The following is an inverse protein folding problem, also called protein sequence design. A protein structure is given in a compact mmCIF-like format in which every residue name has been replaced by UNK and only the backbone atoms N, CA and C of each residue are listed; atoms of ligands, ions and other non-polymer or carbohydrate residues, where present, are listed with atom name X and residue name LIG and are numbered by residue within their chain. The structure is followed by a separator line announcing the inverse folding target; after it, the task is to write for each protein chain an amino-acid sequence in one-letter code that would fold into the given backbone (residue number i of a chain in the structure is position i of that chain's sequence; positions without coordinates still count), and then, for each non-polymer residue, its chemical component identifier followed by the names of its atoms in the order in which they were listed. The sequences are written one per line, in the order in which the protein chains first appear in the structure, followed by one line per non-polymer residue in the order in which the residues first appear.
data_IF_970884358351
#
_entry.id   IF_970884358351
#
_cell.length_a   1.000
_cell.length_b   1.000
_cell.length_c   1.000
_cell.angle_alpha   90.00
_cell.angle_beta   90.00
_cell.angle_gamma   90.00
#
_symmetry.space_group_name_H-M   'P 1'
#
loop_
_entity.id
_entity.type
_entity.pdbx_description
1 polymer ?
#
# COMPACT_ATOMS: atom_id res chain seq x y z
N UNK A 1 6.70 4.62 0.02
CA UNK A 1 6.73 3.35 -0.04
C UNK A 1 7.70 3.11 0.97
N UNK A 2 7.44 1.61 1.81
CA UNK A 2 7.78 1.27 2.73
C UNK A 2 8.78 -0.39 2.26
N UNK A 3 10.19 -0.32 2.96
CA UNK A 3 10.72 -1.48 2.68
C UNK A 3 9.73 -2.50 3.37
N UNK A 4 8.83 -3.42 2.96
CA UNK A 4 8.16 -4.74 3.17
C UNK A 4 7.42 -5.52 2.00
N UNK A 5 7.01 -6.65 1.85
CA UNK A 5 6.76 -7.57 1.09
C UNK A 5 5.50 -7.86 2.02
N UNK A 6 4.45 -8.92 1.19
CA UNK A 6 3.08 -9.50 1.56
C UNK A 6 3.70 -10.48 2.60
N UNK A 7 4.37 -11.08 2.85
CA UNK A 7 5.01 -12.26 3.28
C UNK A 7 5.16 -12.11 4.70
N UNK A 8 6.38 -10.76 4.83
CA UNK A 8 6.29 -10.14 6.01
C UNK A 8 5.46 -9.79 7.14
N UNK A 9 4.55 -9.01 6.01
CA UNK A 9 3.23 -8.02 7.27
C UNK A 9 2.59 -9.40 7.65
N UNK A 10 2.31 -10.68 6.51
CA UNK A 10 1.34 -11.88 6.83
C UNK A 10 1.66 -12.82 8.19
N UNK A 11 3.62 -12.64 8.46
CA UNK A 11 4.42 -13.36 8.78
C UNK A 11 4.21 -12.27 10.82
N UNK A 12 4.12 -11.00 11.14
CA UNK A 12 4.53 -10.53 11.58
C UNK A 12 2.65 -10.37 12.20
N UNK A 13 1.55 -10.40 11.35
CA UNK A 13 0.25 -10.09 11.83
C UNK A 13 0.19 -11.40 12.45
N UNK A 14 0.83 -12.86 12.17
CA UNK A 14 0.56 -14.03 12.81
C UNK A 14 1.27 -14.27 14.15
N UNK A 15 2.09 -13.55 14.28
CA UNK A 15 2.93 -13.54 15.85
C UNK A 15 2.69 -12.39 16.09
N UNK A 16 1.91 -11.18 16.04
CA UNK A 16 0.62 -10.73 16.90
C UNK A 16 -0.44 -11.37 17.47
N UNK A 17 -0.91 -12.08 16.80
CA UNK A 17 -2.42 -12.45 16.98
C UNK A 17 -1.72 -13.80 18.08
N UNK A 18 -0.14 -14.37 17.99
CA UNK A 18 -0.03 -15.54 18.82
C UNK A 18 0.90 -14.86 19.96
N UNK A 19 0.23 -13.54 20.50
CA UNK A 19 1.16 -12.75 21.32
C UNK A 19 2.82 -12.78 21.63
N UNK A 20 3.41 -12.99 20.67
CA UNK A 20 4.74 -12.49 20.45
C UNK A 20 5.65 -10.92 20.30
N UNK A 21 4.26 -10.26 19.74
CA UNK A 21 4.64 -8.78 19.90
C UNK A 21 3.12 -8.21 20.96
N UNK A 22 3.68 -7.36 21.56
CA UNK A 22 2.70 -7.01 22.59
C UNK A 22 1.74 -5.67 22.05
N UNK A 23 2.09 -5.05 21.14
CA UNK A 23 1.13 -4.73 20.32
C UNK A 23 1.47 -4.70 18.68
N UNK A 24 0.47 -4.20 18.01
CA UNK A 24 0.90 -3.52 16.31
C UNK A 24 2.52 -2.74 15.96
N UNK A 25 2.36 -1.67 17.30
CA UNK A 25 3.42 -0.64 16.94
C UNK A 25 4.71 -1.66 17.45
N UNK A 26 4.81 -2.17 18.42
CA UNK A 26 5.85 -3.28 18.49
C UNK A 26 6.15 -4.30 17.09
N UNK A 27 4.88 -4.89 16.71
CA UNK A 27 4.68 -5.72 15.43
C UNK A 27 5.40 -5.14 13.96
N UNK A 28 5.18 -3.55 14.25
CA UNK A 28 5.87 -3.09 12.88
C UNK A 28 6.77 -1.92 12.59
N UNK A 29 7.54 -1.68 14.15
CA UNK A 29 8.52 -1.07 14.39
C UNK A 29 9.80 -0.86 13.53
N UNK A 30 9.84 -1.94 13.03
CA UNK A 30 10.99 -1.34 12.28
C UNK A 30 11.23 -1.20 10.41
N UNK A 31 9.53 -0.81 9.90
CA UNK A 31 9.33 -0.59 8.27
C UNK A 31 9.70 0.74 8.68
N UNK A 32 10.86 0.65 7.59
CA UNK A 32 11.38 2.37 7.21
C UNK A 32 10.48 2.70 6.17
N UNK A 33 10.31 4.12 6.16
CA UNK A 33 9.70 4.46 4.68
C UNK A 33 11.00 4.96 3.44
N UNK A 34 11.17 4.25 2.69
CA UNK A 34 11.76 4.37 1.48
C UNK A 34 11.79 5.69 0.44
N UNK A 35 10.54 5.82 0.58
CA UNK A 35 10.15 6.91 -0.27
C UNK A 35 9.03 7.44 0.12
N UNK A 36 8.40 8.69 -0.19
CA UNK A 36 7.02 9.46 -0.04
C UNK A 36 6.84 10.22 -1.71
N UNK A 37 6.05 9.62 -2.16
CA UNK A 37 5.20 9.94 -3.59
C UNK A 37 4.35 11.06 -3.17
N UNK A 38 4.57 12.43 -3.59
CA UNK A 38 2.73 13.29 -3.51
C UNK A 38 2.69 13.74 -4.65
N UNK A 39 1.15 13.55 -4.68
CA UNK A 39 0.82 14.46 -5.82
C UNK A 39 1.16 15.96 -6.09
N UNK A 40 1.91 16.25 -6.95
CA UNK A 40 2.15 17.52 -7.76
C UNK A 40 1.36 18.39 -8.05
N UNK A 41 -0.22 17.96 -7.74
CA UNK A 41 -1.32 19.27 -8.27
C UNK A 41 -1.71 18.89 -9.33
N UNK A 42 -1.19 18.13 -10.54
CA UNK A 42 -1.87 18.71 -11.81
C UNK A 42 -2.77 17.96 -12.00
N UNK A 43 -4.19 18.24 -12.77
CA UNK A 43 -4.95 17.15 -13.05
C UNK A 43 -4.67 16.55 -14.32
N UNK A 44 -3.81 15.94 -15.28
CA UNK A 44 -3.72 16.10 -16.14
C UNK A 44 -3.85 14.39 -16.54
N UNK A 45 -3.80 13.89 -15.27
CA UNK A 45 -4.61 12.45 -14.67
C UNK A 45 -6.25 12.02 -14.83
N UNK A 46 -6.70 12.98 -14.24
CA UNK A 46 -8.40 12.78 -14.54
C UNK A 46 -8.76 12.27 -16.03
N UNK A 47 -8.27 12.95 -16.72
CA UNK A 47 -8.91 12.71 -18.01
C UNK A 47 -8.26 11.48 -18.89
N UNK A 48 -7.06 11.03 -18.67
CA UNK A 48 -6.74 10.21 -19.22
C UNK A 48 -6.87 9.16 -18.35
N UNK A 49 -7.42 9.08 -16.77
CA UNK A 49 -8.30 7.95 -16.04
C UNK A 49 -9.72 7.73 -16.61
N UNK A 50 -10.59 8.78 -17.42
CA UNK A 50 -11.77 8.54 -18.00
C UNK A 50 -11.78 7.93 -18.98
N UNK A 51 -10.28 8.30 -19.82
CA UNK A 51 -10.69 7.24 -21.14
C UNK A 51 -10.03 6.22 -21.07
N UNK A 52 -9.49 5.69 -19.97
CA UNK A 52 -9.13 4.26 -20.06
C UNK A 52 -10.29 3.41 -19.22
N UNK A 53 -11.11 4.02 -18.41
CA UNK A 53 -11.83 3.73 -17.92
C UNK A 53 -13.40 3.18 -19.08
N UNK A 54 -12.96 4.97 -19.45
CA UNK A 54 -14.75 4.35 -20.66
C UNK A 54 -13.96 3.07 -21.84
N UNK A 55 -12.85 2.96 -22.33
CA UNK A 55 -12.06 1.80 -22.92
C UNK A 55 -12.56 0.57 -21.79
N UNK A 56 -12.38 0.31 -21.05
CA UNK A 56 -12.58 -1.15 -20.38
C UNK A 56 -14.00 -1.28 -19.91
N UNK A 57 -15.39 -0.08 -20.09
CA UNK A 57 -16.60 -0.25 -20.23
C UNK A 57 -17.05 -0.48 -21.54
N UNK A 58 -16.36 -0.48 -22.85
CA UNK A 58 -16.54 -1.12 -24.06
C UNK A 58 -16.01 -2.27 -24.09
N UNK A 59 -15.38 -3.18 -23.62
CA UNK A 59 -14.94 -4.10 -23.60
C UNK A 59 -15.47 -5.46 -22.55
N UNK A 60 -16.93 -5.05 -21.78
CA UNK A 60 -18.06 -5.67 -21.45
C UNK A 60 -19.27 -5.60 -22.55
#
# INVERSE_FOLDING_TARGET
MFDTNGAEGAARGAALGLGFYKSPHEAFKSLNIISEEKPNGKNDYIDRYKDWKDFLNKLN
#
